data_IF_269897522122
#
_entry.id   IF_269897522122
#
_cell.length_a   1.000
_cell.length_b   1.000
_cell.length_c   1.000
_cell.angle_alpha   90.00
_cell.angle_beta   90.00
_cell.angle_gamma   90.00
#
_symmetry.space_group_name_H-M   'P 1'
#
loop_
_entity.id
_entity.type
_entity.pdbx_description
1 polymer ?
#
# COMPACT_ATOMS: atom_id res chain seq x y z
N UNK A 1 8.15 -33.09 -86.04
CA UNK A 1 8.63 -32.09 -85.18
C UNK A 1 7.65 -31.06 -84.45
N UNK A 2 7.11 -31.62 -83.23
CA UNK A 2 6.12 -30.95 -82.56
C UNK A 2 6.60 -30.36 -81.31
N UNK A 3 6.07 -29.43 -80.64
CA UNK A 3 6.47 -28.96 -79.70
C UNK A 3 5.43 -29.59 -78.58
N UNK A 4 5.67 -30.02 -77.51
CA UNK A 4 4.67 -30.19 -76.71
C UNK A 4 4.75 -29.32 -75.96
N UNK A 5 3.57 -28.68 -75.36
CA UNK A 5 3.21 -28.29 -74.19
C UNK A 5 2.98 -28.71 -73.11
N UNK A 6 3.90 -28.70 -71.99
CA UNK A 6 3.96 -29.39 -70.69
C UNK A 6 3.18 -28.55 -69.64
N UNK A 7 2.34 -29.24 -69.38
CA UNK A 7 1.29 -28.50 -68.13
C UNK A 7 1.88 -28.98 -66.70
N UNK A 8 2.02 -27.62 -66.23
CA UNK A 8 2.43 -27.92 -64.99
C UNK A 8 1.63 -28.48 -63.83
N UNK A 9 1.22 -29.15 -63.48
CA UNK A 9 0.44 -29.89 -62.41
C UNK A 9 1.34 -29.49 -60.88
N UNK A 10 0.66 -28.08 -60.46
CA UNK A 10 0.91 -27.80 -59.33
C UNK A 10 0.24 -28.54 -58.24
N UNK A 11 0.48 -29.52 -57.38
CA UNK A 11 -0.57 -30.11 -56.69
C UNK A 11 -0.06 -29.66 -55.52
N UNK A 12 -1.07 -28.79 -54.83
CA UNK A 12 -1.16 -27.65 -53.51
C UNK A 12 -1.22 -29.08 -52.86
N UNK A 13 -0.51 -29.69 -51.87
CA UNK A 13 -0.24 -30.72 -51.26
C UNK A 13 -0.93 -29.35 -49.80
N UNK A 14 -2.68 -29.97 -49.25
CA UNK A 14 -2.96 -28.54 -48.33
C UNK A 14 -2.46 -30.23 -47.15
N UNK A 15 -1.14 -29.60 -46.53
CA UNK A 15 -1.43 -30.07 -44.96
C UNK A 15 -2.27 -30.20 -44.13
N UNK A 16 -3.24 -30.96 -44.59
CA UNK A 16 -3.96 -30.64 -42.97
C UNK A 16 -3.31 -31.57 -41.73
N UNK A 17 -3.09 -30.32 -40.74
CA UNK A 17 -2.25 -30.53 -39.60
C UNK A 17 -3.61 -30.97 -39.04
N UNK A 18 -4.05 -31.68 -38.25
CA UNK A 18 -5.09 -32.07 -37.36
C UNK A 18 -4.39 -31.84 -35.91
N UNK A 19 -4.80 -30.65 -35.89
CA UNK A 19 -4.42 -29.92 -34.07
C UNK A 19 -5.34 -30.91 -33.34
N UNK A 20 -4.60 -31.89 -32.62
CA UNK A 20 -5.23 -32.75 -31.69
C UNK A 20 -5.88 -31.85 -30.49
N UNK A 21 -7.07 -31.72 -30.29
CA UNK A 21 -7.59 -30.89 -29.20
C UNK A 21 -6.63 -31.36 -28.24
N UNK A 22 -6.54 -30.01 -27.39
CA UNK A 22 -5.52 -30.27 -26.04
C UNK A 22 -6.56 -30.48 -24.99
N UNK A 23 -5.83 -31.65 -24.26
CA UNK A 23 -6.79 -32.08 -23.44
C UNK A 23 -6.41 -31.39 -22.13
N UNK A 24 -7.37 -31.23 -20.81
CA UNK A 24 -7.41 -31.26 -19.44
C UNK A 24 -5.69 -31.64 -19.29
N UNK A 25 -4.93 -32.77 -19.42
CA UNK A 25 -3.91 -33.08 -18.83
C UNK A 25 -2.30 -33.04 -20.06
N UNK A 26 -2.58 -31.67 -21.25
CA UNK A 26 -1.68 -31.47 -21.74
C UNK A 26 -1.36 -29.96 -21.58
N UNK A 27 -2.04 -29.09 -20.52
CA UNK A 27 -1.51 -27.74 -19.47
C UNK A 27 -0.73 -27.92 -18.79
N UNK A 28 0.55 -27.77 -18.89
CA UNK A 28 1.35 -27.72 -17.84
C UNK A 28 1.62 -26.06 -17.26
N UNK A 29 0.92 -25.63 -16.31
CA UNK A 29 1.05 -24.23 -15.94
C UNK A 29 2.32 -24.25 -15.13
N UNK A 30 2.99 -25.30 -14.89
CA UNK A 30 4.46 -25.47 -14.10
C UNK A 30 4.17 -25.75 -12.92
N UNK A 31 5.27 -25.93 -11.84
CA UNK A 31 5.00 -26.08 -10.29
C UNK A 31 3.97 -25.54 -9.73
N UNK A 32 3.27 -25.95 -9.05
CA UNK A 32 2.26 -25.08 -8.38
C UNK A 32 2.57 -25.29 -6.36
N UNK A 33 2.78 -24.10 -5.94
CA UNK A 33 3.33 -23.90 -4.71
C UNK A 33 2.61 -23.22 -4.11
N UNK A 34 1.98 -24.17 -2.94
CA UNK A 34 1.36 -23.37 -1.61
C UNK A 34 1.80 -22.34 -1.25
N UNK A 35 1.23 -21.13 -1.90
CA UNK A 35 1.56 -19.74 -0.99
C UNK A 35 1.16 -20.12 0.71
N UNK A 36 0.05 -19.45 0.85
CA UNK A 36 -0.80 -19.73 1.78
C UNK A 36 -1.87 -21.01 2.39
N UNK A 37 -1.70 -21.45 3.75
CA UNK A 37 -2.89 -21.92 4.07
C UNK A 37 -3.50 -21.56 5.43
N UNK A 38 -4.68 -20.94 5.40
CA UNK A 38 -5.97 -20.53 6.16
C UNK A 38 -6.23 -21.49 7.25
N UNK A 39 -5.59 -21.08 8.10
CA UNK A 39 -6.01 -22.04 9.52
C UNK A 39 -7.27 -21.50 10.06
N UNK A 40 -8.15 -22.43 10.11
CA UNK A 40 -9.84 -22.15 9.91
C UNK A 40 -10.06 -21.58 11.98
N UNK A 41 -10.10 -20.66 12.08
CA UNK A 41 -10.62 -20.13 13.61
C UNK A 41 -11.25 -21.58 14.63
N UNK A 42 -11.11 -21.54 15.68
CA UNK A 42 -12.22 -22.92 16.61
C UNK A 42 -12.99 -22.55 16.65
N UNK A 43 -13.89 -21.16 16.77
CA UNK A 43 -14.98 -20.54 16.49
C UNK A 43 -15.40 -20.94 15.35
N UNK A 44 -15.31 -21.62 14.22
CA UNK A 44 -15.48 -21.45 13.00
C UNK A 44 -16.42 -22.66 12.51
N UNK A 45 -17.39 -23.07 12.51
CA UNK A 45 -18.46 -24.11 12.10
C UNK A 45 -18.34 -24.38 10.83
N UNK A 46 -18.50 -25.25 10.35
CA UNK A 46 -18.44 -25.71 9.04
C UNK A 46 -19.94 -26.13 8.81
N UNK A 47 -20.25 -25.33 8.05
CA UNK A 47 -22.11 -25.16 7.28
C UNK A 47 -21.93 -26.26 6.22
N UNK A 48 -21.33 -27.15 6.10
CA UNK A 48 -21.04 -27.87 4.91
C UNK A 48 -20.82 -27.86 3.37
N UNK A 49 -20.67 -28.38 2.33
CA UNK A 49 -20.21 -27.93 1.07
C UNK A 49 -21.29 -27.01 0.33
N UNK A 50 -20.99 -25.62 -0.65
CA UNK A 50 -21.71 -24.70 -0.72
C UNK A 50 -22.40 -25.91 -2.11
N UNK A 51 -23.36 -25.45 -2.36
CA UNK A 51 -24.69 -26.04 -3.71
C UNK A 51 -23.31 -25.97 -4.94
N UNK A 52 -23.51 -27.04 -5.66
CA UNK A 52 -23.10 -26.87 -7.12
C UNK A 52 -23.22 -26.10 -7.73
N UNK A 53 -24.16 -25.07 -7.85
CA UNK A 53 -24.53 -24.14 -8.39
C UNK A 53 -24.06 -22.93 -7.88
N UNK A 54 -23.69 -22.80 -6.72
CA UNK A 54 -23.19 -21.81 -5.71
C UNK A 54 -21.94 -21.03 -6.79
N UNK A 55 -21.98 -20.30 -7.26
CA UNK A 55 -21.21 -19.30 -7.88
C UNK A 55 -19.74 -18.41 -7.21
N UNK A 56 -18.72 -18.31 -7.49
CA UNK A 56 -17.68 -17.80 -6.28
C UNK A 56 -16.78 -16.80 -7.94
N UNK A 57 -16.63 -15.78 -7.54
CA UNK A 57 -15.83 -14.44 -8.31
C UNK A 57 -14.39 -14.64 -7.43
N UNK A 58 -13.57 -15.52 -8.45
CA UNK A 58 -12.22 -15.53 -8.49
C UNK A 58 -11.50 -14.81 -9.38
N UNK A 59 -10.46 -13.60 -8.66
CA UNK A 59 -9.06 -13.01 -9.13
C UNK A 59 -8.18 -13.59 -9.31
N UNK A 60 -7.60 -13.91 -10.57
CA UNK A 60 -6.15 -14.56 -10.74
C UNK A 60 -5.52 -13.32 -11.42
N UNK A 61 -4.10 -13.08 -10.43
CA UNK A 61 -2.93 -12.52 -10.50
C UNK A 61 -1.90 -12.98 -11.51
N UNK A 62 -1.94 -12.47 -13.03
CA UNK A 62 -0.80 -13.06 -13.78
C UNK A 62 0.45 -12.78 -13.27
N UNK A 63 1.80 -13.58 -13.90
CA UNK A 63 2.50 -13.12 -13.87
C UNK A 63 3.71 -12.36 -14.89
N UNK A 64 3.70 -10.79 -13.90
CA UNK A 64 4.44 -9.69 -14.36
C UNK A 64 5.74 -10.19 -15.18
N UNK A 65 6.10 -9.46 -16.63
CA UNK A 65 7.23 -9.42 -17.21
C UNK A 65 8.92 -9.17 -16.04
N UNK A 66 8.72 -7.85 -15.99
CA UNK A 66 10.34 -7.47 -15.43
C UNK A 66 9.97 -6.70 -13.79
N UNK A 67 9.54 -7.15 -12.87
CA UNK A 67 8.97 -6.38 -11.54
C UNK A 67 10.62 -6.39 -11.01
N UNK A 68 11.78 -7.01 -11.04
CA UNK A 68 13.16 -6.57 -10.78
C UNK A 68 13.93 -5.63 -11.05
N UNK A 69 13.11 -5.44 -12.56
CA UNK A 69 13.75 -3.64 -13.52
C UNK A 69 12.72 -2.88 -13.09
N UNK A 70 11.80 -3.17 -12.84
CA UNK A 70 10.66 -1.89 -12.12
C UNK A 70 11.63 -1.41 -10.95
N UNK A 71 11.65 -2.76 -9.79
CA UNK A 71 12.27 -1.89 -8.29
C UNK A 71 13.52 -1.49 -8.63
N UNK A 72 14.21 -1.74 -9.56
CA UNK A 72 15.64 -1.15 -9.88
C UNK A 72 15.59 0.68 -10.32
N UNK A 73 14.18 0.69 -11.76
CA UNK A 73 14.35 2.03 -11.80
C UNK A 73 13.59 2.43 -10.39
N UNK A 74 12.97 2.09 -9.99
CA UNK A 74 12.04 2.78 -8.83
C UNK A 74 13.39 3.59 -7.65
N UNK A 75 14.12 2.44 -7.29
CA UNK A 75 15.40 3.12 -6.61
C UNK A 75 16.20 3.86 -7.21
N UNK A 76 16.62 3.70 -8.33
CA UNK A 76 17.06 4.76 -9.02
C UNK A 76 16.97 6.17 -8.85
N UNK A 77 15.75 6.20 -9.46
CA UNK A 77 14.26 7.65 -9.32
C UNK A 77 14.13 8.16 -8.26
N UNK A 78 14.34 7.54 -7.69
CA UNK A 78 14.39 7.73 -5.67
C UNK A 78 15.13 8.36 -5.29
N UNK A 79 16.24 7.85 -5.64
CA UNK A 79 18.19 8.31 -4.77
C UNK A 79 18.19 9.74 -5.72
N UNK A 80 18.39 10.29 -4.40
CA UNK A 80 18.69 12.01 -4.78
C UNK A 80 20.31 12.19 -5.70
N UNK A 81 20.63 11.30 -5.56
CA UNK A 81 22.01 11.65 -5.42
C UNK A 81 21.95 10.81 -7.42
N UNK A 82 21.38 10.63 -7.48
CA UNK A 82 21.06 9.70 -9.16
C UNK A 82 20.75 11.04 -9.94
N UNK A 83 21.05 10.55 -11.33
CA UNK A 83 20.99 11.77 -12.56
C UNK A 83 19.36 11.72 -12.77
N UNK A 84 19.12 10.95 -12.52
CA UNK A 84 17.47 10.00 -13.12
C UNK A 84 16.52 10.51 -11.85
N UNK A 85 17.17 11.30 -10.54
CA UNK A 85 16.29 11.56 -9.38
C UNK A 85 14.85 12.64 -9.68
N UNK A 86 13.48 12.00 -9.63
CA UNK A 86 12.44 13.02 -9.92
C UNK A 86 12.21 12.58 -10.90
N UNK A 87 12.67 11.40 -12.30
CA UNK A 87 12.05 11.30 -13.25
C UNK A 87 11.08 10.39 -13.09
N UNK A 88 9.60 10.46 -12.02
CA UNK A 88 9.08 9.62 -11.84
C UNK A 88 8.30 9.18 -13.32
N UNK A 89 8.04 7.74 -13.66
CA UNK A 89 7.93 6.90 -14.62
C UNK A 89 6.01 7.11 -15.16
N UNK A 90 6.04 7.42 -15.94
CA UNK A 90 4.56 7.57 -16.88
C UNK A 90 4.02 5.94 -16.82
N UNK A 91 2.44 6.01 -16.57
CA UNK A 91 1.62 4.84 -16.74
C UNK A 91 2.41 3.93 -18.05
N UNK A 92 2.60 3.95 -19.23
CA UNK A 92 2.75 3.38 -20.43
C UNK A 92 4.14 2.82 -20.32
N UNK A 93 5.52 3.33 -19.31
CA UNK A 93 6.61 2.98 -19.01
C UNK A 93 6.57 2.26 -17.79
N UNK A 94 5.83 2.40 -16.36
CA UNK A 94 5.01 1.21 -15.68
C UNK A 94 4.84 -0.14 -16.75
N UNK A 95 3.79 -0.17 -17.58
CA UNK A 95 3.21 -1.42 -18.03
C UNK A 95 4.45 -2.10 -18.72
N UNK A 96 5.47 -1.26 -19.39
CA UNK A 96 6.46 -2.17 -19.95
C UNK A 96 7.13 -2.91 -18.99
N UNK A 97 7.29 -2.54 -17.66
CA UNK A 97 7.87 -3.83 -16.95
C UNK A 97 6.74 -4.84 -16.85
N UNK A 98 5.19 -4.27 -16.53
CA UNK A 98 4.36 -5.05 -15.41
C UNK A 98 3.62 -6.19 -16.43
N UNK A 99 3.34 -5.86 -17.57
CA UNK A 99 2.52 -6.74 -18.75
C UNK A 99 2.70 -8.08 -18.92
N UNK A 100 1.86 -8.71 -18.52
CA UNK A 100 2.00 -9.93 -18.68
C UNK A 100 2.29 -10.75 -20.42
N UNK A 101 3.11 -11.75 -20.40
CA UNK A 101 3.99 -12.27 -21.59
C UNK A 101 2.62 -12.85 -22.61
N UNK A 102 2.11 -12.34 -24.15
CA UNK A 102 1.41 -12.93 -24.46
C UNK A 102 1.43 -14.53 -24.44
N UNK A 103 2.76 -15.22 -23.88
CA UNK A 103 2.20 -16.45 -23.95
C UNK A 103 1.81 -17.07 -22.80
N UNK A 104 1.97 -16.24 -21.71
CA UNK A 104 1.42 -16.31 -20.36
C UNK A 104 0.16 -16.50 -20.26
N UNK A 105 -0.84 -14.95 -20.89
CA UNK A 105 -1.93 -14.88 -21.14
C UNK A 105 -2.94 -15.98 -21.38
N UNK A 106 -2.14 -16.29 -22.76
CA UNK A 106 -2.77 -17.69 -23.60
C UNK A 106 -3.04 -19.04 -23.30
N UNK A 107 -1.66 -19.31 -22.23
CA UNK A 107 -2.04 -20.46 -21.50
C UNK A 107 -3.03 -20.53 -20.38
N UNK A 108 -3.36 -19.05 -19.33
CA UNK A 108 -3.99 -19.23 -18.54
C UNK A 108 -5.46 -19.22 -19.48
N UNK A 109 -5.58 -18.39 -20.58
CA UNK A 109 -6.97 -18.84 -20.79
C UNK A 109 -7.31 -20.17 -21.55
N UNK A 110 -6.31 -21.10 -22.17
CA UNK A 110 -6.56 -22.24 -22.57
C UNK A 110 -6.63 -22.84 -21.18
N UNK A 111 -6.28 -22.60 -20.04
CA UNK A 111 -6.44 -23.28 -18.79
C UNK A 111 -7.98 -23.45 -18.33
N UNK A 112 -8.61 -22.13 -18.39
CA UNK A 112 -9.70 -21.70 -17.69
C UNK A 112 -10.46 -22.54 -18.72
N UNK A 113 -10.60 -22.03 -20.51
CA UNK A 113 -11.68 -23.17 -21.13
C UNK A 113 -11.62 -24.24 -20.90
N UNK A 114 -10.40 -25.20 -20.71
CA UNK A 114 -10.30 -26.63 -20.32
C UNK A 114 -11.20 -26.83 -18.80
N UNK A 115 -10.98 -26.26 -18.15
CA UNK A 115 -12.20 -26.39 -16.78
C UNK A 115 -13.47 -25.78 -16.89
N UNK A 116 -14.27 -25.78 -17.80
CA UNK A 116 -15.16 -25.11 -17.95
C UNK A 116 -15.64 -24.02 -17.40
N UNK A 117 -14.86 -22.81 -17.61
CA UNK A 117 -14.99 -21.44 -17.36
C UNK A 117 -15.02 -20.73 -19.11
N UNK A 118 -15.91 -20.77 -19.26
CA UNK A 118 -16.36 -20.29 -20.54
C UNK A 118 -15.90 -18.66 -20.68
N UNK A 119 -15.58 -18.09 -21.79
CA UNK A 119 -15.07 -16.91 -21.80
C UNK A 119 -15.66 -15.75 -21.62
N UNK A 120 -17.51 -16.12 -21.08
CA UNK A 120 -18.52 -15.39 -20.87
C UNK A 120 -18.97 -15.79 -19.29
N UNK A 121 -17.93 -16.34 -19.04
CA UNK A 121 -18.26 -16.31 -17.53
C UNK A 121 -17.01 -16.16 -16.56
N UNK A 122 -16.38 -15.67 -17.56
CA UNK A 122 -14.74 -14.47 -17.12
C UNK A 122 -15.80 -13.64 -17.41
N UNK A 123 -15.58 -12.80 -15.51
CA UNK A 123 -16.03 -11.59 -15.98
C UNK A 123 -14.12 -11.10 -16.55
N UNK A 124 -14.15 -10.86 -17.72
CA UNK A 124 -14.05 -9.97 -18.25
C UNK A 124 -13.92 -8.86 -17.44
N UNK A 125 -13.11 -8.29 -16.68
CA UNK A 125 -13.13 -7.03 -16.05
C UNK A 125 -13.40 -5.93 -17.09
N UNK A 126 -14.62 -5.76 -16.67
CA UNK A 126 -15.43 -5.70 -17.50
C UNK A 126 -15.37 -4.88 -19.32
N UNK A 127 -14.90 -6.18 -20.12
CA UNK A 127 -14.48 -5.62 -20.87
C UNK A 127 -15.62 -4.66 -22.02
N UNK A 128 -14.74 -3.17 -21.53
CA UNK A 128 -14.82 -2.46 -23.21
C UNK A 128 -13.07 -2.05 -23.84
N UNK A 129 -12.43 -2.97 -22.82
CA UNK A 129 -11.02 -3.10 -23.27
C UNK A 129 -10.72 -4.44 -24.51
N UNK A 130 -10.15 -3.94 -25.57
CA UNK A 130 -9.86 -4.94 -26.51
C UNK A 130 -8.60 -6.06 -25.56
N UNK A 131 -8.84 -7.41 -25.65
CA UNK A 131 -7.92 -8.48 -25.50
C UNK A 131 -6.44 -8.04 -25.94
N UNK A 132 -5.91 -6.87 -26.16
CA UNK A 132 -4.46 -6.42 -26.69
C UNK A 132 -4.16 -5.18 -26.35
N UNK A 133 -5.00 -4.63 -25.92
CA UNK A 133 -4.95 -3.61 -24.79
C UNK A 133 -5.53 -3.11 -22.89
N UNK A 134 -5.06 -3.57 -21.85
CA UNK A 134 -5.16 -3.44 -20.70
C UNK A 134 -4.54 -1.87 -20.63
N UNK A 135 -4.97 -0.88 -20.74
CA UNK A 135 -4.32 0.47 -20.08
C UNK A 135 -5.17 0.80 -18.81
N UNK A 136 -4.18 1.59 -17.87
CA UNK A 136 -4.53 2.21 -16.85
C UNK A 136 -5.85 2.97 -16.94
N UNK A 137 -6.02 3.85 -18.19
CA UNK A 137 -7.39 4.58 -18.27
C UNK A 137 -8.97 3.59 -18.19
N UNK A 138 -8.55 2.45 -18.60
CA UNK A 138 -9.58 1.22 -18.77
C UNK A 138 -9.83 0.71 -17.33
N UNK A 139 -8.69 0.27 -16.49
CA UNK A 139 -9.11 0.16 -14.90
C UNK A 139 -9.79 1.48 -14.02
N UNK A 140 -9.28 2.36 -13.85
CA UNK A 140 -10.06 3.82 -13.66
C UNK A 140 -11.25 3.51 -13.88
N UNK A 141 -12.17 3.32 -14.84
CA UNK A 141 -13.54 3.16 -15.32
C UNK A 141 -14.40 2.03 -14.32
N UNK A 142 -13.29 1.30 -14.19
CA UNK A 142 -13.86 -0.36 -13.76
C UNK A 142 -14.30 0.16 -11.95
N UNK A 143 -13.52 0.37 -11.32
CA UNK A 143 -13.31 0.96 -10.05
C UNK A 143 -14.19 1.87 -9.28
N UNK A 144 -15.37 2.40 -10.44
CA UNK A 144 -16.30 3.56 -9.89
C UNK A 144 -16.01 4.39 -9.47
N UNK A 145 -14.73 5.11 -9.76
CA UNK A 145 -14.57 6.43 -9.06
C UNK A 145 -15.15 7.27 -9.34
N UNK A 146 -15.66 7.95 -8.31
CA UNK A 146 -16.79 8.72 -8.42
C UNK A 146 -16.20 10.38 -7.24
N UNK A 147 -15.53 11.23 -7.94
CA UNK A 147 -15.17 12.83 -7.60
C UNK A 147 -16.01 13.87 -7.56
N UNK A 148 -17.43 13.44 -8.14
CA UNK A 148 -18.56 14.66 -8.68
C UNK A 148 -18.86 14.88 -6.67
N UNK A 149 -18.79 13.82 -5.68
CA UNK A 149 -19.17 14.48 -4.15
C UNK A 149 -17.84 15.24 -3.63
N UNK A 150 -18.39 16.54 -2.75
CA UNK A 150 -17.99 17.21 -2.00
C UNK A 150 -18.50 16.57 -0.57
N UNK A 151 -17.28 16.45 0.10
CA UNK A 151 -17.56 16.30 1.66
C UNK A 151 -17.45 17.91 2.37
N UNK A 152 -17.63 17.40 3.35
CA UNK A 152 -17.79 18.74 4.56
C UNK A 152 -16.99 18.25 5.17
N UNK A 153 -15.86 18.98 5.78
CA UNK A 153 -14.98 18.85 6.91
C UNK A 153 -15.95 19.94 8.22
N UNK A 154 -16.23 19.34 9.13
CA UNK A 154 -16.41 19.93 9.85
C UNK A 154 -14.81 20.78 10.79
N UNK A 155 -14.17 21.22 10.73
CA UNK A 155 -12.77 21.73 11.05
C UNK A 155 -13.18 22.47 12.58
N UNK A 156 -12.81 21.58 13.84
CA UNK A 156 -12.76 22.05 14.68
C UNK A 156 -11.99 23.78 15.16
N UNK A 157 -11.01 23.64 13.90
CA UNK A 157 -10.26 24.86 13.18
C UNK A 157 -10.86 26.42 13.69
N UNK A 158 -12.44 26.64 13.51
CA UNK A 158 -13.00 28.22 14.03
C UNK A 158 -12.33 28.41 14.98
N UNK A 159 -12.08 27.63 16.11
CA UNK A 159 -11.24 28.00 17.35
C UNK A 159 -10.13 28.10 17.22
N UNK A 160 -8.99 27.21 16.54
CA UNK A 160 -7.76 27.10 16.27
C UNK A 160 -6.77 27.44 14.94
N UNK A 161 -7.32 27.51 13.51
CA UNK A 161 -6.88 28.10 12.59
C UNK A 161 -7.29 28.74 11.61
N UNK A 162 -7.97 29.70 12.20
CA UNK A 162 -9.42 30.79 10.91
C UNK A 162 -8.73 30.82 9.48
N UNK A 163 -7.98 30.55 8.87
CA UNK A 163 -7.67 30.76 7.95
C UNK A 163 -8.29 29.34 7.00
N UNK A 164 -7.74 28.31 7.84
CA UNK A 164 -8.70 27.06 7.20
C UNK A 164 -10.37 27.30 7.29
N UNK A 165 -10.93 27.70 7.58
CA UNK A 165 -12.35 28.37 7.88
C UNK A 165 -13.22 27.93 6.77
N UNK A 166 -13.88 26.92 6.56
CA UNK A 166 -14.67 26.62 5.58
C UNK A 166 -14.22 25.75 4.27
N UNK A 167 -12.97 25.51 5.01
CA UNK A 167 -11.95 24.36 4.02
C UNK A 167 -12.65 23.02 4.10
N UNK A 168 -12.81 22.34 2.91
CA UNK A 168 -13.81 21.18 2.75
C UNK A 168 -12.14 19.98 1.30
N UNK A 169 -12.93 19.08 0.83
CA UNK A 169 -12.18 17.96 0.81
C UNK A 169 -13.23 17.14 -0.39
N UNK A 170 -12.67 16.87 -1.46
CA UNK A 170 -13.01 15.67 -2.50
C UNK A 170 -13.48 14.82 -2.14
N UNK A 171 -14.24 14.33 -1.94
CA UNK A 171 -15.09 13.01 -1.43
C UNK A 171 -15.03 11.96 -2.60
N UNK A 172 -14.29 10.47 -2.80
CA UNK A 172 -14.20 10.10 -3.89
C UNK A 172 -14.34 8.54 -3.62
N UNK A 173 -15.44 8.13 -3.82
CA UNK A 173 -15.67 6.89 -3.89
C UNK A 173 -14.59 5.90 -4.89
N UNK A 174 -14.38 4.71 -4.02
CA UNK A 174 -13.42 3.50 -4.83
C UNK A 174 -14.16 2.26 -4.63
N UNK A 175 -14.90 1.09 -6.13
CA UNK A 175 -15.45 0.51 -5.53
C UNK A 175 -16.45 0.54 -4.78
N UNK A 176 -17.15 1.29 -5.23
CA UNK A 176 -18.52 1.31 -4.24
C UNK A 176 -18.72 1.61 -2.99
N UNK A 177 -17.26 2.09 -2.21
CA UNK A 177 -17.26 3.12 -1.00
C UNK A 177 -18.15 4.57 -0.74
N UNK A 178 -18.62 4.43 0.48
CA UNK A 178 -19.60 5.27 0.55
C UNK A 178 -19.68 5.66 1.89
N UNK A 179 -19.20 7.63 2.08
CA UNK A 179 -18.98 8.09 3.13
C UNK A 179 -20.57 8.81 3.52
N UNK A 180 -20.85 7.63 4.86
CA UNK A 180 -21.71 8.15 5.67
C UNK A 180 -21.76 9.50 6.47
N UNK A 181 -22.08 10.72 5.66
CA UNK A 181 -22.24 11.58 6.55
C UNK A 181 -23.09 12.18 7.89
N UNK A 182 -24.38 11.19 7.74
CA UNK A 182 -25.01 11.07 8.66
C UNK A 182 -24.73 9.69 9.93
N UNK A 183 -23.41 9.36 10.15
CA UNK A 183 -23.20 7.81 10.61
C UNK A 183 -21.47 8.41 10.57
N UNK A 184 -21.06 10.22 11.05
CA UNK A 184 -19.35 10.23 10.89
C UNK A 184 -18.80 9.59 11.69
N UNK A 185 -17.78 8.40 11.30
CA UNK A 185 -16.98 7.80 11.58
C UNK A 185 -15.72 8.25 12.35
N UNK A 186 -14.80 7.94 13.47
CA UNK A 186 -13.84 8.99 14.25
C UNK A 186 -12.88 8.88 13.19
N UNK A 187 -12.39 7.62 12.73
CA UNK A 187 -11.26 7.83 11.80
C UNK A 187 -11.03 8.08 10.57
N UNK A 188 -12.44 8.67 10.00
CA UNK A 188 -12.42 9.44 8.70
C UNK A 188 -12.07 10.70 9.30
N UNK A 189 -12.95 10.93 10.30
CA UNK A 189 -13.21 12.50 10.48
C UNK A 189 -11.84 13.35 11.23
N UNK A 190 -11.29 11.72 11.65
CA UNK A 190 -9.37 12.39 12.12
C UNK A 190 -8.54 13.02 10.91
N UNK A 191 -8.77 11.50 9.51
CA UNK A 191 -7.84 11.99 8.88
C UNK A 191 -7.90 13.48 8.10
N UNK A 192 -9.15 13.75 7.66
CA UNK A 192 -9.86 14.62 6.98
C UNK A 192 -9.33 15.83 7.34
N UNK A 193 -9.57 15.93 9.11
CA UNK A 193 -9.61 17.13 9.99
C UNK A 193 -7.85 17.56 9.50
N UNK A 194 -6.70 16.39 10.50
CA UNK A 194 -5.61 16.76 10.54
C UNK A 194 -5.38 17.05 8.98
N UNK A 195 -5.21 16.56 8.12
CA UNK A 195 -4.93 16.44 6.55
C UNK A 195 -5.91 18.20 5.98
N UNK A 196 -6.34 18.59 6.46
CA UNK A 196 -7.07 19.83 5.96
C UNK A 196 -6.11 20.74 6.84
N UNK A 197 -6.29 20.79 8.68
CA UNK A 197 -5.27 21.25 8.76
C UNK A 197 -4.09 21.92 8.89
N UNK A 198 -3.14 21.09 8.33
CA UNK A 198 -1.70 21.47 8.26
C UNK A 198 -1.66 21.57 6.90
N UNK A 199 -2.26 21.24 5.90
CA UNK A 199 -2.19 20.87 4.17
C UNK A 199 -2.74 21.96 3.72
N UNK A 200 -3.65 22.89 4.53
CA UNK A 200 -4.25 23.78 3.84
C UNK A 200 -3.18 24.98 2.81
N UNK A 201 -3.84 25.46 1.49
CA UNK A 201 -4.63 25.44 1.30
C UNK A 201 -4.78 24.38 -0.02
N UNK A 202 -3.90 23.25 0.18
CA UNK A 202 -3.80 22.47 -0.84
C UNK A 202 -5.03 21.62 -1.05
N UNK A 203 -5.27 21.23 -1.81
CA UNK A 203 -6.56 20.01 -1.87
C UNK A 203 -6.40 19.10 -1.60
N UNK A 204 -7.54 18.71 -0.85
CA UNK A 204 -7.38 16.78 0.08
C UNK A 204 -8.32 16.38 -0.94
N UNK A 205 -8.08 15.41 -0.79
CA UNK A 205 -9.18 13.97 -1.20
C UNK A 205 -9.35 12.93 -0.28
N UNK A 206 -10.36 12.86 0.02
CA UNK A 206 -10.46 11.48 0.72
C UNK A 206 -11.16 10.33 0.30
N UNK A 207 -10.67 9.12 0.37
CA UNK A 207 -11.03 8.38 -0.94
C UNK A 207 -11.53 6.76 0.20
N UNK A 208 -12.82 7.16 -0.07
CA UNK A 208 -13.78 5.71 0.57
C UNK A 208 -13.83 4.78 -0.41
N UNK A 209 -13.14 3.68 0.21
CA UNK A 209 -13.29 2.16 -0.65
C UNK A 209 -14.21 0.80 -0.22
N UNK A 210 -15.38 0.76 -0.64
CA UNK A 210 -16.32 -0.62 -0.58
C UNK A 210 -15.94 -1.87 -1.41
N UNK A 211 -16.90 -2.51 -1.61
CA UNK A 211 -18.23 -2.01 -1.31
C UNK A 211 -18.86 -1.81 0.46
N UNK A 212 -19.02 -1.15 1.18
CA UNK A 212 -19.66 -0.63 2.20
C UNK A 212 -20.45 -1.85 2.79
N UNK A 213 -21.41 -2.09 2.51
CA UNK A 213 -22.44 -2.91 1.84
C UNK A 213 -22.50 -4.54 1.87
N UNK A 214 -21.18 -4.64 1.86
CA UNK A 214 -20.61 -6.27 2.08
C UNK A 214 -19.73 -6.81 3.71
N UNK A 215 -20.71 -7.08 3.90
CA UNK A 215 -20.21 -7.90 5.58
C UNK A 215 -19.13 -9.00 5.57
N UNK A 216 -18.93 -9.07 3.91
CA UNK A 216 -17.45 -9.70 3.65
C UNK A 216 -16.06 -8.88 2.93
N UNK A 217 -16.41 -7.93 2.93
CA UNK A 217 -15.64 -6.92 2.54
C UNK A 217 -13.88 -7.28 3.74
N UNK A 218 -13.08 -7.79 3.31
CA UNK A 218 -12.14 -7.77 3.94
C UNK A 218 -10.84 -6.48 3.56
N UNK A 219 -10.36 -6.02 4.79
CA UNK A 219 -9.23 -4.70 3.99
C UNK A 219 -8.23 -5.38 3.04
N UNK A 220 -8.09 -6.34 3.20
CA UNK A 220 -7.27 -6.80 1.73
C UNK A 220 -7.73 -7.14 0.21
N UNK A 221 -8.80 -6.76 0.38
CA UNK A 221 -9.95 -6.78 -0.89
C UNK A 221 -9.88 -5.15 -1.46
N UNK A 222 -10.17 -4.37 -0.27
CA UNK A 222 -9.89 -3.01 -0.24
C UNK A 222 -8.22 -2.20 -0.77
N UNK A 223 -7.60 -3.18 -0.42
CA UNK A 223 -5.91 -2.53 -0.25
C UNK A 223 -5.86 -2.91 -1.64
N UNK A 224 -6.41 -4.08 -2.42
CA UNK A 224 -5.94 -4.60 -3.70
C UNK A 224 -7.28 -3.19 -4.82
N UNK A 225 -8.15 -2.93 -4.10
CA UNK A 225 -8.54 -1.85 -5.16
C UNK A 225 -7.81 -0.55 -5.65
N UNK A 226 -7.69 -0.15 -3.94
CA UNK A 226 -6.62 0.89 -4.09
C UNK A 226 -5.50 0.92 -4.65
N UNK A 227 -4.96 -0.33 -4.84
CA UNK A 227 -3.31 -0.46 -5.55
C UNK A 227 -3.59 -0.51 -7.24
N UNK A 228 -5.06 -0.90 -7.08
CA UNK A 228 -5.26 -1.24 -8.84
C UNK A 228 -5.56 0.23 -9.30
N UNK A 229 -6.13 1.26 -8.39
CA UNK A 229 -6.89 2.22 -8.86
C UNK A 229 -5.52 3.39 -8.99
N UNK A 230 -4.29 3.21 -8.13
CA UNK A 230 -3.34 3.93 -8.35
C UNK A 230 -2.57 3.61 -9.27
N UNK A 231 -2.31 2.42 -9.78
CA UNK A 231 -1.95 2.04 -11.09
C UNK A 231 -2.65 2.32 -11.86
N UNK A 232 -4.03 2.64 -12.13
CA UNK A 232 -5.15 3.25 -13.20
C UNK A 232 -4.89 4.70 -13.44
N UNK A 233 -4.57 5.28 -12.50
CA UNK A 233 -4.63 7.39 -12.36
C UNK A 233 -3.31 7.82 -13.17
N UNK A 234 -3.46 8.28 -14.22
CA UNK A 234 -2.64 9.37 -14.77
C UNK A 234 -2.19 10.33 -14.01
N UNK A 235 -2.81 10.55 -12.90
CA UNK A 235 -1.88 11.08 -11.37
C UNK A 235 -2.36 10.64 -9.91
N UNK A 236 -1.66 9.76 -9.59
CA UNK A 236 -1.07 9.12 -8.50
C UNK A 236 -0.69 10.04 -7.46
N UNK A 237 -1.47 9.99 -6.40
CA UNK A 237 -0.74 10.25 -5.18
C UNK A 237 1.52 10.06 -4.68
N UNK A 238 2.29 10.92 -5.04
CA UNK A 238 3.14 11.00 -5.36
C UNK A 238 3.86 10.51 -3.73
N UNK A 239 3.06 10.53 -2.63
CA UNK A 239 3.47 10.03 -1.91
C UNK A 239 2.45 8.84 -0.98
N UNK A 240 2.76 7.71 -0.19
CA UNK A 240 2.10 6.68 0.64
C UNK A 240 2.67 6.59 1.74
N UNK A 241 2.11 6.96 2.73
CA UNK A 241 2.01 6.41 3.95
C UNK A 241 0.80 5.73 4.86
N UNK A 242 1.45 4.56 5.82
CA UNK A 242 0.30 3.89 6.93
C UNK A 242 0.30 4.15 8.30
N UNK A 243 -0.62 4.21 8.91
CA UNK A 243 -0.63 3.80 10.20
C UNK A 243 -1.01 1.97 10.71
N UNK A 244 -0.84 1.89 11.74
CA UNK A 244 -0.67 0.81 12.67
C UNK A 244 -0.33 0.76 14.24
N UNK A 245 -0.89 0.40 15.14
CA UNK A 245 -0.60 0.36 16.10
C UNK A 245 -0.37 -1.19 17.25
N UNK A 246 -0.51 -1.03 18.32
CA UNK A 246 -0.26 -2.28 19.44
C UNK A 246 1.13 -2.63 19.21
N UNK A 247 1.91 -2.18 19.88
CA UNK A 247 3.15 -2.18 19.65
C UNK A 247 3.97 -3.34 19.06
N UNK A 248 4.84 -4.19 19.19
CA UNK A 248 5.18 -5.72 18.92
C UNK A 248 4.20 -6.69 18.82
N UNK A 249 2.96 -6.79 19.42
CA UNK A 249 1.45 -7.37 18.93
C UNK A 249 1.10 -7.08 17.83
N UNK A 250 1.23 -5.99 17.16
CA UNK A 250 0.42 -5.69 15.42
C UNK A 250 -0.82 -6.01 15.77
N UNK A 251 -1.07 -7.08 15.52
CA UNK A 251 -3.25 -7.75 15.37
C UNK A 251 -3.31 -7.41 16.95
N UNK A 252 -3.19 -6.82 17.79
CA UNK A 252 -3.51 -6.62 19.55
C UNK A 252 -3.10 -8.04 19.69
N UNK A 253 -2.80 -9.28 19.37
CA UNK A 253 -2.12 -10.42 20.36
C UNK A 253 -1.13 -10.22 21.62
N UNK A 254 -1.55 -10.40 22.72
CA UNK A 254 -1.39 -10.32 23.79
C UNK A 254 -0.05 -11.21 24.44
N UNK A 255 0.09 -12.04 23.24
CA UNK A 255 0.94 -13.63 23.65
C UNK A 255 2.18 -14.17 22.73
N UNK A 256 2.51 -13.51 22.21
CA UNK A 256 2.88 -13.73 20.42
C UNK A 256 3.52 -14.74 21.21
N UNK A 257 3.53 -16.39 21.19
CA UNK A 257 3.95 -17.14 21.69
C UNK A 257 5.04 -17.85 20.53
N UNK A 258 4.62 -17.28 19.17
CA UNK A 258 4.91 -17.15 17.59
C UNK A 258 6.35 -16.19 17.36
N UNK A 259 6.71 -15.51 18.44
CA UNK A 259 7.35 -14.01 18.44
C UNK A 259 6.30 -12.83 17.54
N UNK A 260 7.06 -12.10 17.72
CA UNK A 260 6.52 -10.65 17.27
C UNK A 260 6.20 -10.49 16.14
N UNK A 261 4.87 -9.55 15.74
CA UNK A 261 3.88 -9.45 14.75
C UNK A 261 4.15 -8.35 13.77
N UNK A 262 4.80 -8.66 12.61
CA UNK A 262 5.32 -7.74 11.36
C UNK A 262 3.61 -7.42 10.87
N UNK A 263 3.19 -5.99 10.96
CA UNK A 263 2.07 -5.74 9.95
C UNK A 263 2.33 -5.18 8.59
N UNK A 264 1.21 -5.55 7.90
CA UNK A 264 0.86 -5.40 6.57
C UNK A 264 0.00 -4.25 6.50
N UNK A 265 -0.02 -3.41 5.30
CA UNK A 265 1.32 -2.81 4.72
C UNK A 265 1.76 -2.13 5.30
N UNK A 266 2.26 -1.79 5.88
CA UNK A 266 3.39 -1.09 7.17
C UNK A 266 4.81 -1.66 7.02
N UNK A 267 4.79 -3.50 6.92
CA UNK A 267 6.75 -3.66 6.66
C UNK A 267 6.43 -3.79 5.39
N UNK A 268 5.68 -3.16 4.41
CA UNK A 268 6.28 -3.41 2.48
C UNK A 268 7.18 -1.98 2.84
N UNK A 269 8.25 -2.60 2.22
CA UNK A 269 9.93 -1.58 1.68
C UNK A 269 9.34 -0.12 0.96
N UNK A 270 8.17 -0.40 0.35
CA UNK A 270 7.93 0.74 -0.89
C UNK A 270 6.65 1.12 -0.17
N UNK A 271 6.16 1.51 0.96
CA UNK A 271 5.44 2.30 1.94
C UNK A 271 6.16 3.17 3.24
N UNK A 272 5.87 4.24 2.92
CA UNK A 272 6.77 5.42 3.80
C UNK A 272 5.35 4.81 5.32
N UNK A 273 6.84 4.52 6.03
CA UNK A 273 5.56 3.53 7.46
C UNK A 273 5.91 4.34 8.73
N UNK A 274 4.62 5.41 9.15
CA UNK A 274 4.58 6.25 9.94
C UNK A 274 4.45 5.55 11.70
N UNK A 275 5.21 5.62 12.60
CA UNK A 275 5.33 5.60 14.03
C UNK A 275 4.18 6.65 14.45
N UNK A 276 4.21 6.89 16.00
CA UNK A 276 3.48 7.11 16.55
C UNK A 276 4.56 8.34 18.00
N UNK A 277 4.94 9.22 18.16
CA UNK A 277 5.61 9.76 19.23
C UNK A 277 4.66 10.79 20.37
N UNK A 278 5.04 10.89 21.52
CA UNK A 278 4.47 12.28 22.61
C UNK A 278 4.98 12.73 23.61
N UNK A 279 4.79 13.97 23.92
CA UNK A 279 5.61 14.69 24.46
C UNK A 279 5.52 14.64 26.06
N UNK A 280 6.24 14.58 26.44
CA UNK A 280 6.25 14.52 28.35
C UNK A 280 7.15 15.47 28.65
N UNK A 281 7.46 15.23 30.07
CA UNK A 281 8.05 16.49 30.76
C UNK A 281 9.88 16.39 30.55
N UNK A 282 10.21 15.07 29.79
CA UNK A 282 11.63 15.21 29.76
C UNK A 282 11.98 14.76 28.37
N UNK A 283 10.81 15.96 27.36
CA UNK A 283 10.79 16.11 25.79
C UNK A 283 9.99 14.80 25.18
N UNK A 284 10.47 14.72 24.29
CA UNK A 284 9.79 13.82 22.98
C UNK A 284 10.12 11.85 23.51
N UNK A 285 9.19 11.78 22.93
CA UNK A 285 9.05 9.73 23.30
C UNK A 285 8.69 8.85 22.25
N UNK A 286 8.83 7.61 22.21
CA UNK A 286 7.91 6.68 21.82
C UNK A 286 6.45 6.86 22.32
N UNK A 287 5.19 7.16 21.26
CA UNK A 287 3.91 7.15 21.90
C UNK A 287 3.35 5.88 23.04
N UNK A 288 2.93 5.89 24.11
CA UNK A 288 1.92 4.71 24.63
C UNK A 288 0.45 5.21 24.85
N UNK A 289 -0.01 5.01 24.28
CA UNK A 289 -1.65 5.70 24.11
C UNK A 289 -2.34 5.12 25.50
N UNK A 290 -3.02 5.77 25.59
CA UNK A 290 -3.76 6.07 27.45
C UNK A 290 -5.21 5.11 27.05
N UNK A 291 -5.57 4.79 25.87
CA UNK A 291 -7.00 3.93 25.71
C UNK A 291 -6.11 2.12 25.30
N UNK A 292 -4.59 2.78 25.60
CA UNK A 292 -4.28 0.96 25.79
C UNK A 292 -3.13 0.81 24.49
N UNK A 293 -1.93 0.17 23.79
CA UNK A 293 -0.93 0.07 22.96
C UNK A 293 -0.28 0.85 23.33
N UNK A 294 0.70 0.64 22.23
CA UNK A 294 1.60 1.72 21.69
C UNK A 294 1.88 1.93 20.32
N UNK A 295 2.72 2.59 19.95
CA UNK A 295 3.27 2.88 18.59
C UNK A 295 3.66 1.65 17.97
N UNK A 296 3.31 1.06 17.01
CA UNK A 296 3.74 -0.25 16.36
C UNK A 296 4.86 -0.21 15.45
N UNK A 297 5.31 -1.48 15.44
CA UNK A 297 7.26 -1.36 14.69
C UNK A 297 7.38 -2.74 15.08
N UNK A 298 8.55 -3.04 14.11
CA UNK A 298 8.90 -4.52 14.16
C UNK A 298 10.00 -4.70 12.93
N UNK A 299 9.97 -6.09 12.22
CA UNK A 299 10.89 -6.55 11.26
C UNK A 299 9.64 -8.04 10.57
N UNK A 300 9.73 -7.14 9.51
CA UNK A 300 9.47 -8.11 8.38
C UNK A 300 9.52 -9.37 8.27
N UNK A 301 8.99 -10.55 7.96
CA UNK A 301 9.23 -12.10 7.81
C UNK A 301 9.09 -12.40 6.15
N UNK A 302 8.45 -11.51 5.87
CA UNK A 302 8.32 -11.44 3.81
C UNK A 302 9.33 -10.57 3.22
N UNK A 303 9.72 -9.38 3.89
CA UNK A 303 10.60 -8.23 3.01
C UNK A 303 11.82 -8.38 3.91
N UNK A 304 13.02 -8.59 2.89
CA UNK A 304 14.24 -8.66 3.67
C UNK A 304 14.82 -7.17 3.35
N UNK A 305 15.26 -6.77 4.50
CA UNK A 305 15.76 -5.18 4.48
C UNK A 305 16.42 -5.04 3.08
N UNK A 306 15.69 -3.67 2.57
CA UNK A 306 16.00 -3.16 1.74
C UNK A 306 17.27 -2.35 1.57
N UNK A 307 18.01 -2.08 0.50
CA UNK A 307 19.70 -1.41 0.27
C UNK A 307 19.88 -0.09 1.62
N UNK A 308 18.57 0.43 1.35
CA UNK A 308 18.47 2.21 1.73
C UNK A 308 18.36 1.97 3.15
N UNK A 309 18.08 0.80 3.53
CA UNK A 309 17.68 0.90 5.33
C UNK A 309 18.92 -0.34 5.83
N UNK A 310 19.31 -1.02 5.03
CA UNK A 310 20.15 -2.14 5.74
C UNK A 310 20.53 -2.19 6.74
N UNK A 311 21.71 -1.16 6.64
CA UNK A 311 22.97 -0.45 7.79
C UNK A 311 22.34 -0.17 9.17
N UNK A 312 21.21 0.35 9.01
CA UNK A 312 20.32 1.16 10.39
C UNK A 312 19.82 -0.49 11.06
N UNK A 313 19.12 -1.35 10.57
CA UNK A 313 18.38 -2.10 10.72
C UNK A 313 19.47 -3.38 11.41
N UNK A 314 21.30 -3.27 10.42
CA UNK A 314 21.70 -4.38 10.97
C UNK A 314 22.28 -3.53 12.00
N UNK A 315 22.91 -2.30 12.69
CA UNK A 315 23.02 -1.40 13.82
C UNK A 315 22.33 -1.60 15.03
N UNK A 316 20.53 -1.51 14.49
CA UNK A 316 20.23 -1.82 15.76
C UNK A 316 19.77 -3.24 15.78
N UNK A 317 19.58 -4.68 15.35
CA UNK A 317 19.78 -5.74 15.47
C UNK A 317 21.55 -5.80 16.34
N UNK A 318 22.55 -5.42 16.23
CA UNK A 318 23.65 -5.75 16.62
C UNK A 318 23.48 -5.18 18.16
N UNK A 319 22.82 -4.12 18.34
CA UNK A 319 22.61 -3.60 19.20
C UNK A 319 21.35 -4.19 20.86
N UNK A 320 21.09 -5.08 20.22
CA UNK A 320 19.75 -5.78 20.68
C UNK A 320 20.69 -6.89 21.62
N UNK A 321 21.49 -8.14 20.96
CA UNK A 321 22.53 -9.14 21.44
C UNK A 321 21.47 -9.79 21.21
N UNK A 322 21.09 -10.73 22.27
CA UNK A 322 20.58 -11.79 22.51
C UNK A 322 18.82 -11.97 22.82
N UNK A 323 18.91 -10.37 23.11
CA UNK A 323 17.11 -10.04 23.06
C UNK A 323 16.09 -10.20 22.04
N UNK A 324 15.24 -10.94 22.46
CA UNK A 324 14.43 -11.09 21.91
C UNK A 324 14.53 -12.18 20.55
N UNK A 325 15.62 -12.88 20.95
CA UNK A 325 16.37 -14.26 19.77
C UNK A 325 14.98 -15.07 19.55
N UNK A 326 15.01 -15.17 18.56
CA UNK A 326 13.62 -15.68 18.15
C UNK A 326 12.41 -15.46 17.75
N UNK A 327 11.65 -13.98 18.54
CA UNK A 327 10.77 -13.50 18.61
C UNK A 327 10.62 -12.24 17.44
N UNK A 328 11.51 -12.13 16.03
CA UNK A 328 11.68 -11.48 14.92
C UNK A 328 12.38 -11.45 14.01
N UNK A 329 12.32 -11.29 13.06
CA UNK A 329 13.62 -11.64 11.90
C UNK A 329 14.32 -10.39 11.65
N UNK A 330 15.63 -10.77 12.08
CA UNK A 330 16.52 -9.95 12.06
C UNK A 330 17.38 -9.44 11.09
N UNK A 331 17.26 -10.09 9.73
CA UNK A 331 16.82 -9.91 8.18
C UNK A 331 16.38 -8.98 7.84
N UNK A 332 14.32 -8.66 8.39
CA UNK A 332 14.00 -8.33 7.50
C UNK A 332 13.72 -6.55 7.42
N UNK A 333 12.59 -6.09 6.62
CA UNK A 333 12.49 -4.86 6.90
C UNK A 333 12.25 -4.36 7.90
N UNK A 334 12.64 -3.29 8.88
CA UNK A 334 12.62 -3.00 9.83
C UNK A 334 11.34 -1.79 9.72
N UNK A 335 10.32 -1.83 10.25
CA UNK A 335 9.36 -0.34 10.66
C UNK A 335 9.17 0.20 12.37
N UNK A 336 8.69 1.36 12.25
CA UNK A 336 8.66 2.60 11.31
C UNK A 336 9.58 3.16 10.46
N UNK A 337 9.49 3.84 9.39
CA UNK A 337 10.65 4.32 8.70
C UNK A 337 10.49 5.63 9.86
N UNK A 338 9.84 6.57 9.85
CA UNK A 338 9.89 7.94 10.83
C UNK A 338 8.39 7.80 11.86
N UNK A 339 8.39 8.90 12.81
CA UNK A 339 7.46 9.30 13.71
C UNK A 339 6.97 10.34 13.64
N UNK A 340 5.81 10.82 14.34
CA UNK A 340 5.31 12.18 14.61
C UNK A 340 4.27 11.65 15.59
N UNK A 341 3.69 13.18 16.03
CA UNK A 341 2.96 13.01 17.00
C UNK A 341 2.07 12.38 17.09
N UNK A 342 1.27 11.47 17.90
CA UNK A 342 0.13 10.57 17.42
C UNK A 342 -0.83 10.90 19.03
N UNK A 343 -0.67 11.66 20.00
CA UNK A 343 -1.38 11.44 21.36
C UNK A 343 -1.85 12.76 21.86
N UNK A 344 -2.93 12.80 22.09
CA UNK A 344 -3.55 13.84 22.47
C UNK A 344 -4.04 14.92 21.01
N UNK A 345 -4.26 14.29 20.01
CA UNK A 345 -4.58 15.51 19.08
C UNK A 345 -6.13 15.21 19.22
N UNK A 346 -7.05 16.92 18.96
CA UNK A 346 -8.32 17.06 19.25
C UNK A 346 -8.52 17.22 17.53
N UNK A 347 -10.24 16.79 17.49
CA UNK A 347 -10.93 16.98 16.44
C UNK A 347 -12.31 16.82 17.10
N UNK A 348 -13.25 17.14 16.17
CA UNK A 348 -14.61 17.45 15.90
C UNK A 348 -15.51 16.10 16.16
N UNK A 349 -16.32 15.47 16.69
CA UNK A 349 -16.59 14.14 15.87
C UNK A 349 -18.48 14.52 16.34
N UNK A 350 -19.48 14.78 15.62
CA UNK A 350 -21.02 14.84 15.83
C UNK A 350 -20.90 16.08 16.29
N UNK A 351 -19.86 17.15 16.25
CA UNK A 351 -20.46 19.05 17.13
C UNK A 351 -19.76 18.96 18.59
N UNK A 352 -18.67 17.31 19.25
CA UNK A 352 -18.63 17.55 20.18
C UNK A 352 -16.77 17.14 20.29
N UNK A 353 -16.26 17.99 21.10
CA UNK A 353 -14.64 17.56 20.71
C UNK A 353 -14.18 16.16 21.66
N UNK A 354 -13.44 15.40 20.47
CA UNK A 354 -12.71 14.58 20.92
C UNK A 354 -11.36 14.47 21.20
N UNK A 355 -10.82 13.72 21.68
CA UNK A 355 -9.51 13.29 21.93
C UNK A 355 -8.78 12.08 21.63
N UNK A 356 -8.12 11.99 20.51
CA UNK A 356 -7.94 10.74 19.56
C UNK A 356 -5.79 10.73 20.04
N UNK A 357 -5.67 9.23 19.64
CA UNK A 357 -4.61 8.77 20.03
C UNK A 357 -4.30 7.44 18.78
N UNK A 358 -3.01 7.41 18.79
CA UNK A 358 -2.78 6.41 17.72
C UNK A 358 -2.23 6.64 16.74
N UNK A 359 -0.86 6.08 15.99
CA UNK A 359 -0.63 6.44 14.29
C UNK A 359 -1.47 6.76 13.61
N UNK A 360 -2.52 6.18 13.38
CA UNK A 360 -3.72 7.07 13.00
C UNK A 360 -4.08 8.75 13.34
N UNK A 361 -3.27 9.12 14.03
CA UNK A 361 -2.70 10.55 14.11
C UNK A 361 -2.10 10.54 13.47
N UNK A 362 -0.59 10.37 13.82
CA UNK A 362 0.42 10.88 12.81
C UNK A 362 0.32 10.10 11.59
N UNK A 363 0.00 9.17 11.12
CA UNK A 363 0.06 9.22 9.60
C UNK A 363 -0.27 10.48 8.73
N UNK A 364 -1.31 10.86 8.92
CA UNK A 364 -2.53 11.90 8.41
C UNK A 364 -1.57 12.93 7.93
N UNK A 365 -1.21 13.54 9.55
CA UNK A 365 -0.50 14.57 9.85
C UNK A 365 0.94 14.57 9.09
N UNK A 366 1.89 13.96 8.83
CA UNK A 366 3.19 13.13 8.29
C UNK A 366 2.88 13.50 7.29
N UNK A 367 1.69 13.06 5.95
CA UNK A 367 1.46 13.01 4.80
C UNK A 367 0.60 14.24 4.69
N UNK A 368 0.26 15.32 4.90
CA UNK A 368 -0.17 16.45 4.83
C UNK A 368 0.91 17.55 4.55
N UNK A 369 2.02 17.46 5.93
CA UNK A 369 3.21 18.19 6.07
C UNK A 369 3.98 17.86 4.78
N UNK A 370 4.14 16.29 4.34
CA UNK A 370 5.18 16.17 3.11
C UNK A 370 3.98 16.40 1.70
N UNK A 371 2.80 16.98 1.58
CA UNK A 371 2.06 17.50 0.71
C UNK A 371 2.86 19.14 0.48
N UNK A 372 2.99 19.88 1.53
CA UNK A 372 3.49 21.35 1.63
C UNK A 372 4.41 20.92 1.58
N UNK A 373 5.77 19.89 1.86
CA UNK A 373 7.09 20.34 0.72
C UNK A 373 6.90 20.04 -0.30
N UNK A 374 6.14 18.94 -0.91
CA UNK A 374 6.12 19.24 -2.30
C UNK A 374 5.23 20.33 -2.91
N UNK A 375 4.79 20.59 -2.64
CA UNK A 375 4.20 22.59 -2.61
C UNK A 375 4.99 23.30 -2.88
N UNK A 376 5.78 23.09 -1.85
CA UNK A 376 7.35 24.27 -2.04
C UNK A 376 8.05 23.75 -3.27
N UNK A 377 8.67 22.72 -3.26
CA UNK A 377 9.22 21.59 -4.55
C UNK A 377 8.88 22.78 -5.81
N UNK A 378 7.77 22.43 -5.96
CA UNK A 378 7.01 22.84 -7.37
C UNK A 378 6.99 23.78 -7.53
N UNK A 379 6.12 25.07 -6.45
CA UNK A 379 6.96 26.55 -6.81
C UNK A 379 8.17 26.49 -7.35
N UNK A 380 9.62 25.60 -6.95
CA UNK A 380 10.81 25.77 -7.27
C UNK A 380 10.93 25.65 -8.38
N UNK A 381 9.70 24.60 -9.46
CA UNK A 381 10.15 23.79 -10.68
C UNK A 381 11.00 22.72 -10.55
N UNK A 382 11.09 21.66 -8.81
CA UNK A 382 10.95 20.76 -8.92
C UNK A 382 9.87 19.56 -8.85
N UNK A 383 10.34 18.22 -9.19
CA UNK A 383 9.47 17.62 -9.11
C UNK A 383 9.22 16.88 -7.68
N UNK A 384 7.89 16.58 -7.43
CA UNK A 384 7.56 15.56 -5.81
C UNK A 384 8.82 14.65 -5.70
N UNK A 385 8.51 14.36 -4.32
CA UNK A 385 9.44 13.50 -3.61
C UNK A 385 9.12 11.83 -4.35
N UNK A 386 7.94 12.10 -4.72
CA UNK A 386 7.85 10.32 -5.09
C UNK A 386 7.94 9.48 -4.02
N UNK A 387 9.14 8.25 -3.90
CA UNK A 387 9.02 7.51 -2.35
C UNK A 387 9.95 8.08 -1.84
N UNK A 388 9.49 8.12 -0.56
CA UNK A 388 10.43 9.11 0.23
C UNK A 388 11.46 8.27 1.12
N UNK A 389 11.63 6.59 0.80
CA UNK A 389 11.85 5.99 1.84
C UNK A 389 13.66 6.22 1.75
N UNK A 390 14.12 6.28 0.26
CA UNK A 390 15.76 6.40 0.25
C UNK A 390 16.10 7.33 0.57
N UNK A 391 15.15 8.90 0.41
CA UNK A 391 15.95 10.14 1.04
C UNK A 391 15.97 10.39 1.98
N UNK A 392 15.11 9.64 2.63
CA UNK A 392 14.55 9.55 4.67
C UNK A 392 15.82 8.93 5.42
N UNK A 393 16.33 7.86 4.31
CA UNK A 393 17.49 7.46 5.40
C UNK A 393 18.80 8.15 5.05
N UNK A 394 19.17 9.09 5.45
CA UNK A 394 20.39 9.85 5.75
C UNK A 394 20.06 11.12 5.53
N UNK A 395 18.84 11.66 5.81
CA UNK A 395 18.29 12.81 6.41
C UNK A 395 18.49 13.30 7.86
N UNK A 396 18.40 14.66 7.87
CA UNK A 396 18.68 14.99 9.59
C UNK A 396 17.00 15.06 9.84
N UNK A 397 16.65 13.61 10.17
CA UNK A 397 15.47 14.06 11.37
C UNK A 397 15.51 14.44 12.54
N UNK A 398 14.83 14.27 13.68
CA UNK A 398 14.55 14.74 15.22
C UNK A 398 14.51 13.41 15.32
N UNK A 399 15.73 12.54 16.30
CA UNK A 399 16.08 11.60 16.29
C UNK A 399 14.80 11.16 17.95
N UNK A 400 14.26 10.50 18.21
CA UNK A 400 14.00 10.26 19.20
C UNK A 400 14.31 9.15 20.01
N UNK A 401 15.06 9.10 21.17
CA UNK A 401 15.92 8.13 21.96
C UNK A 401 15.37 7.19 23.52
N UNK A 402 14.18 7.90 23.62
CA UNK A 402 13.07 7.71 24.97
C UNK A 402 11.63 6.62 24.11
N UNK A 403 11.82 5.71 24.99
CA UNK A 403 10.38 5.23 25.29
C UNK A 403 10.64 3.69 24.29
N UNK A 404 9.55 2.84 24.49
CA UNK A 404 8.78 1.84 23.84
C UNK A 404 8.13 1.08 22.94
N UNK A 405 8.24 0.28 22.13
CA UNK A 405 6.76 -0.33 21.43
C UNK A 405 6.43 -1.57 22.54
N UNK A 406 6.13 -1.50 23.60
CA UNK A 406 5.71 -1.90 23.86
C UNK A 406 4.17 -2.72 23.93
N UNK A 407 3.94 -4.70 24.38
CA UNK A 407 3.03 -5.60 23.15
C UNK A 407 3.74 -6.93 23.87
N UNK A 408 2.58 -7.84 23.82
CA UNK A 408 2.58 -9.17 23.94
C UNK A 408 3.77 -9.63 25.35
N UNK A 409 2.80 -8.69 26.48
CA UNK A 409 3.88 -8.77 27.42
C UNK A 409 5.37 -8.61 28.05
N UNK A 410 5.44 -7.84 26.74
CA UNK A 410 6.96 -7.28 26.94
C UNK A 410 7.13 -6.15 26.42
N UNK A 411 8.16 -5.49 27.59
CA UNK A 411 8.48 -3.60 26.46
C UNK A 411 8.92 -3.23 25.37
N UNK A 412 8.65 -4.50 24.43
CA UNK A 412 9.12 -4.64 22.84
C UNK A 412 10.55 -3.52 22.87
N UNK A 413 10.66 -3.50 21.54
CA UNK A 413 11.81 -2.79 21.18
C UNK A 413 11.77 -1.62 21.83
N UNK A 414 12.93 -0.95 22.72
CA UNK A 414 13.21 0.20 23.25
C UNK A 414 14.11 1.64 22.21
N UNK A 415 13.09 2.82 21.55
CA UNK A 415 14.11 3.63 20.86
C UNK A 415 15.37 3.93 21.42
N UNK A 416 16.34 4.33 20.17
CA UNK A 416 17.67 3.88 20.30
C UNK A 416 18.15 5.16 19.55
N UNK A 417 19.31 5.61 19.57
CA UNK A 417 20.61 6.35 18.57
C UNK A 417 20.34 6.07 17.36
N UNK A 418 19.78 6.51 16.69
CA UNK A 418 19.87 6.31 15.24
C UNK A 418 18.38 5.77 14.76
N UNK A 419 18.25 4.88 13.57
CA UNK A 419 17.49 4.11 13.34
C UNK A 419 16.67 3.25 14.63
N UNK A 420 15.32 3.09 15.04
CA UNK A 420 14.91 2.24 15.62
C UNK A 420 13.23 1.63 15.07
N UNK A 421 13.12 0.04 15.55
CA UNK A 421 11.58 -0.05 14.96
C UNK A 421 10.86 0.11 16.17
N UNK A 422 10.55 1.29 16.45
CA UNK A 422 9.69 1.87 17.45
C UNK A 422 8.98 3.26 16.74
N UNK A 423 10.17 4.09 16.34
CA UNK A 423 10.09 5.79 16.01
C UNK A 423 11.12 5.68 14.70
N UNK A 424 11.30 4.51 14.11
CA UNK A 424 11.99 4.70 12.82
C UNK A 424 13.17 5.36 12.87
N UNK A 425 13.31 6.81 11.90
CA UNK A 425 14.44 7.58 11.64
C UNK A 425 14.15 8.90 12.85
N UNK A 426 13.28 8.57 13.80
CA UNK A 426 12.54 9.65 14.69
C UNK A 426 11.44 10.85 13.96
N UNK A 427 11.30 11.44 14.38
CA UNK A 427 10.25 12.96 13.65
C UNK A 427 10.97 13.91 13.28
N UNK A 428 9.67 14.70 12.48
CA UNK A 428 10.21 15.53 11.55
C UNK A 428 10.16 16.88 12.07
N UNK A 429 11.11 17.49 11.67
CA UNK A 429 11.48 18.83 11.66
C UNK A 429 11.24 19.40 10.17
N UNK A 430 9.90 19.43 10.15
CA UNK A 430 10.06 20.41 8.97
C UNK A 430 10.61 21.60 8.13
N UNK A 431 10.94 22.34 9.16
CA UNK A 431 12.10 23.29 8.69
C UNK A 431 13.32 22.82 7.96
N UNK A 432 14.40 21.80 8.73
CA UNK A 432 15.21 21.64 8.32
C UNK A 432 14.77 20.45 7.07
N UNK A 433 14.18 20.07 6.86
CA UNK A 433 13.45 19.02 6.26
C UNK A 433 13.10 19.94 4.84
N UNK A 434 12.58 20.86 4.65
CA UNK A 434 12.23 22.07 4.07
C UNK A 434 13.46 22.67 3.21
N UNK A 435 14.82 22.42 4.35
CA UNK A 435 16.34 22.85 3.68
C UNK A 435 16.89 22.02 3.14
N UNK A 436 16.78 20.80 3.72
CA UNK A 436 17.59 19.51 3.42
C UNK A 436 16.57 18.73 1.74
N UNK A 437 15.81 19.32 1.46
CA UNK A 437 15.35 18.64 0.69
C UNK A 437 14.51 19.72 -0.51
N UNK A 438 14.33 21.32 0.06
CA UNK A 438 14.01 21.75 -0.64
C UNK A 438 14.73 21.66 -2.14
#
# INVERSE_FOLDING_TARGET
MTPKAQLALVSLLASLVAATPLSKRDINLGPITLKENVTLPSSWISQGSPKPESQANLQIALKQNNIAGLQRKLLDISNPESADYGKWLSVEEIEAYTTPSQATTDIVKTWLALTGIADTARSKRQTGCDANNIVPSCIQSYHNVDYTSKGKATLGINNYYTKAKGANFIDASISGGQNDLSNPDLEGNLDTQLGLALAYPNPITFFDMGPNDDPNSEFDDELVNFGSYLGSTSSPPTSVSTSYNFGVGGNGESSCKNGFYALFPASCPYITSVGATQFVSRGEQAATFEKGGSTGGGFSYYFSAPSYQSADTKKYVNSLGSTYSGYYNSSGRGYPDIALVGEYCHMILGGSSEKVYGTSASSPAWAALVSLLNDYRVSKGKATFGFLNPLLYGSALKDVTAGNNQGCGTSGFSAADGWDPTTGLGSMDFAKLRKALA
#
